data_IF_139130496734
#
_entry.id   IF_139130496734
#
_cell.length_a   1.000
_cell.length_b   1.000
_cell.length_c   1.000
_cell.angle_alpha   90.00
_cell.angle_beta   90.00
_cell.angle_gamma   90.00
#
_symmetry.space_group_name_H-M   'P 1'
#
loop_
_entity.id
_entity.type
_entity.pdbx_description
1 polymer ?
#
# COMPACT_ATOMS: atom_id res chain seq x y z
N UNK A 1 -6.89 -19.13 6.49
CA UNK A 1 -5.50 -18.54 5.28
C UNK A 1 -4.58 -19.01 6.38
N UNK A 2 -3.31 -19.76 5.21
CA UNK A 2 -2.48 -20.81 5.94
C UNK A 2 -1.22 -19.59 6.31
N UNK A 3 -1.27 -18.17 5.77
CA UNK A 3 0.04 -17.49 5.98
C UNK A 3 -0.59 -16.53 7.17
N UNK A 4 -1.66 -16.30 7.67
CA UNK A 4 -2.27 -15.42 8.44
C UNK A 4 -2.57 -16.53 9.91
N UNK A 5 -2.57 -17.53 9.74
CA UNK A 5 -2.72 -18.11 10.86
C UNK A 5 -1.92 -18.06 11.92
N UNK A 6 -2.83 -18.26 13.29
CA UNK A 6 -1.92 -17.74 14.78
C UNK A 6 -0.96 -19.22 14.91
N UNK A 7 -0.09 -19.46 14.54
CA UNK A 7 0.85 -20.60 14.98
C UNK A 7 1.29 -20.56 16.55
N UNK A 8 0.89 -21.16 17.29
CA UNK A 8 0.99 -21.56 19.06
C UNK A 8 2.47 -21.71 19.39
N UNK A 9 3.23 -22.29 18.17
CA UNK A 9 4.83 -22.19 19.29
C UNK A 9 5.41 -20.65 18.93
N UNK A 10 5.30 -20.37 17.68
CA UNK A 10 5.94 -19.28 17.27
C UNK A 10 5.76 -18.01 18.09
N UNK A 11 4.16 -17.94 18.32
CA UNK A 11 3.14 -16.96 18.94
C UNK A 11 2.97 -15.84 18.00
N UNK A 12 3.23 -16.05 16.69
CA UNK A 12 2.77 -14.88 15.77
C UNK A 12 2.85 -16.09 14.19
N UNK A 13 2.00 -15.39 13.19
CA UNK A 13 1.95 -15.83 12.05
C UNK A 13 3.18 -16.72 11.93
N UNK A 14 2.73 -17.36 10.66
CA UNK A 14 4.09 -17.99 9.96
C UNK A 14 4.57 -16.86 8.77
N UNK A 15 4.04 -15.91 8.40
CA UNK A 15 4.25 -14.79 7.69
C UNK A 15 5.13 -13.96 8.15
N UNK A 16 4.49 -13.33 9.69
CA UNK A 16 5.56 -12.96 10.68
C UNK A 16 7.00 -12.84 10.64
N UNK A 17 7.07 -14.55 10.95
CA UNK A 17 7.92 -14.73 11.77
C UNK A 17 9.33 -15.03 10.43
N UNK A 18 8.99 -14.96 9.26
CA UNK A 18 9.73 -15.27 8.03
C UNK A 18 10.36 -13.56 7.50
N UNK A 19 9.02 -12.67 7.82
CA UNK A 19 9.14 -11.27 7.02
C UNK A 19 9.11 -10.33 7.93
N UNK A 20 8.95 -10.79 9.10
CA UNK A 20 9.14 -9.40 10.37
C UNK A 20 7.82 -8.87 10.26
N UNK A 21 6.76 -8.71 9.42
CA UNK A 21 5.85 -7.88 9.26
C UNK A 21 4.35 -8.86 8.84
N UNK A 22 3.08 -7.91 9.42
CA UNK A 22 1.96 -8.86 9.36
C UNK A 22 1.72 -8.69 7.67
N UNK A 23 1.29 -9.89 7.58
CA UNK A 23 0.62 -10.03 5.91
C UNK A 23 0.12 -8.89 5.56
N UNK A 24 0.20 -8.30 4.36
CA UNK A 24 -0.81 -7.15 3.61
C UNK A 24 -1.86 -8.06 3.19
N UNK A 25 -2.47 -7.43 3.15
CA UNK A 25 -4.25 -8.44 2.37
C UNK A 25 -4.71 -7.25 1.48
N UNK A 26 -5.24 -7.28 0.64
CA UNK A 26 -5.74 -6.16 -0.02
C UNK A 26 -5.52 -4.94 -0.13
N UNK A 27 -6.34 -4.08 -0.65
CA UNK A 27 -5.75 -2.36 -1.01
C UNK A 27 -6.14 -1.80 0.51
N UNK A 28 -7.01 -2.42 1.46
CA UNK A 28 -7.05 -2.11 2.92
C UNK A 28 -6.03 -2.17 4.13
N UNK A 29 -5.31 -2.34 3.38
CA UNK A 29 -3.89 -2.75 4.38
C UNK A 29 -2.51 -1.94 3.98
N UNK A 30 -2.90 -0.96 2.75
CA UNK A 30 -2.34 -0.02 2.29
C UNK A 30 -2.24 1.48 3.04
N UNK A 31 -1.32 2.33 2.05
CA UNK A 31 -1.19 3.67 3.11
C UNK A 31 -2.65 4.41 2.83
N UNK A 32 -3.09 3.65 1.57
CA UNK A 32 -4.54 4.42 1.26
C UNK A 32 -5.76 4.73 2.34
N UNK A 33 -6.22 5.49 2.33
CA UNK A 33 -7.59 6.45 3.60
C UNK A 33 -8.74 5.18 3.01
N UNK A 34 -9.29 4.43 4.11
CA UNK A 34 -10.52 4.01 3.94
C UNK A 34 -11.93 4.50 3.00
N UNK A 35 -11.94 5.91 3.25
CA UNK A 35 -12.71 6.68 2.47
C UNK A 35 -12.42 6.95 1.66
N UNK A 36 -11.11 6.62 0.97
CA UNK A 36 -10.93 7.10 -0.62
C UNK A 36 -10.87 5.76 -1.34
N UNK A 37 -11.11 4.70 -0.18
CA UNK A 37 -10.77 3.20 -1.33
C UNK A 37 -12.21 3.13 -1.38
N UNK A 38 -13.23 3.65 -0.29
CA UNK A 38 -14.79 3.54 -0.36
C UNK A 38 -15.14 4.05 -1.79
N UNK A 39 -14.66 5.44 -2.18
CA UNK A 39 -14.74 5.92 -3.86
C UNK A 39 -14.15 5.33 -4.59
N UNK A 40 -13.24 4.37 -4.75
CA UNK A 40 -13.23 3.75 -5.80
C UNK A 40 -13.88 3.05 -6.99
N UNK A 41 -13.92 3.41 -7.93
CA UNK A 41 -14.47 2.84 -9.24
C UNK A 41 -13.42 1.86 -10.13
N UNK A 42 -12.75 2.55 -10.49
CA UNK A 42 -11.70 1.88 -11.14
C UNK A 42 -10.16 2.11 -11.32
N UNK A 43 -9.13 1.97 -12.40
CA UNK A 43 -7.95 1.96 -12.10
C UNK A 43 -6.99 2.94 -12.13
N UNK A 44 -7.56 3.88 -12.76
CA UNK A 44 -7.69 5.34 -13.14
C UNK A 44 -7.45 6.05 -11.88
N UNK A 45 -8.50 6.38 -11.33
CA UNK A 45 -8.56 6.83 -9.69
C UNK A 45 -7.83 6.24 -8.56
N UNK A 46 -7.75 4.67 -8.71
CA UNK A 46 -6.42 4.33 -7.41
C UNK A 46 -5.04 5.30 -8.13
N UNK A 47 -4.61 5.49 -9.93
CA UNK A 47 -3.61 5.48 -10.03
C UNK A 47 -3.38 7.15 -9.19
N UNK A 48 -4.55 7.70 -9.98
CA UNK A 48 -4.08 9.16 -9.71
C UNK A 48 -4.16 9.42 -8.20
N UNK A 49 -4.99 8.62 -7.04
CA UNK A 49 -4.57 8.69 -5.25
C UNK A 49 -3.17 7.88 -5.37
N UNK A 50 -2.63 7.16 -5.57
CA UNK A 50 -1.44 6.95 -5.54
C UNK A 50 -0.31 7.80 -5.83
N UNK A 51 -0.56 8.65 -7.30
CA UNK A 51 0.27 9.44 -7.34
C UNK A 51 0.62 10.82 -6.72
N UNK A 52 -1.06 11.16 -6.17
CA UNK A 52 -1.20 12.04 -5.22
C UNK A 52 -0.44 11.81 -3.93
N UNK A 53 -0.59 10.49 -3.27
CA UNK A 53 0.30 10.38 -2.32
C UNK A 53 2.19 10.22 -2.07
N UNK A 54 2.41 9.84 -3.37
CA UNK A 54 4.01 9.86 -3.61
C UNK A 54 4.57 11.40 -4.20
N UNK A 55 3.54 12.80 -4.18
CA UNK A 55 4.19 13.63 -3.98
C UNK A 55 4.85 14.22 -2.86
N UNK A 56 6.54 13.81 -3.07
CA UNK A 56 7.39 14.30 -2.58
C UNK A 56 7.74 15.70 -3.78
N UNK A 57 7.72 17.35 -3.41
CA UNK A 57 8.08 17.48 -4.65
C UNK A 57 9.70 17.46 -5.14
N UNK A 58 9.23 16.54 -6.91
CA UNK A 58 10.32 16.49 -7.51
C UNK A 58 10.26 18.03 -8.12
N UNK A 59 11.61 18.64 -7.99
CA UNK A 59 11.14 19.77 -8.76
C UNK A 59 11.10 19.40 -10.56
N UNK A 60 9.90 20.42 -10.86
CA UNK A 60 9.66 20.20 -11.94
C UNK A 60 10.95 20.60 -12.94
N UNK A 61 11.78 19.80 -14.01
CA UNK A 61 13.13 20.60 -14.40
C UNK A 61 12.32 20.69 -15.29
N UNK A 62 12.32 22.27 -15.78
CA UNK A 62 11.76 23.23 -16.47
C UNK A 62 12.58 22.92 -18.06
N UNK A 63 11.21 22.77 -18.87
CA UNK A 63 12.07 22.94 -20.22
C UNK A 63 12.96 24.01 -20.60
N UNK A 64 14.65 24.16 -20.28
CA UNK A 64 14.93 25.56 -20.93
C UNK A 64 15.20 25.19 -22.37
N UNK A 65 14.43 25.79 -23.53
CA UNK A 65 14.20 26.13 -24.66
C UNK A 65 15.57 26.70 -24.74
N UNK A 66 16.40 26.28 -25.18
CA UNK A 66 17.42 27.27 -26.37
C UNK A 66 17.86 26.69 -27.40
#
# INVERSE_FOLDING_TARGET
>A
MKNRAFHSGIKRSPYEAIFGCAARVGLSTTAIPKEALNSLVDEDQLQNTLTAMNVSPQPDNEKVVE
#
